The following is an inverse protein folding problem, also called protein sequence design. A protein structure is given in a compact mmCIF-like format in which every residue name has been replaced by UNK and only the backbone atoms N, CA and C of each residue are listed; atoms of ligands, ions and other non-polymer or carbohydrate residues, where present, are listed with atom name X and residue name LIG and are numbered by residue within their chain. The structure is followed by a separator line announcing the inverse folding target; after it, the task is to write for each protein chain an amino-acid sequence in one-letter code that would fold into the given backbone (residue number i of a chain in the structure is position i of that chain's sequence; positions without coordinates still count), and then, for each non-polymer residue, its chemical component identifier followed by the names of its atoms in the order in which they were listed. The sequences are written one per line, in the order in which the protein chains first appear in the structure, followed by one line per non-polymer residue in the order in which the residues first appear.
data_IF_230964343734
#
_entry.id   IF_230964343734
#
_cell.length_a   1.000
_cell.length_b   1.000
_cell.length_c   1.000
_cell.angle_alpha   90.00
_cell.angle_beta   90.00
_cell.angle_gamma   90.00
#
_symmetry.space_group_name_H-M   'P 1'
#
loop_
_entity.id
_entity.type
_entity.pdbx_description
1 polymer ?
#
# COMPACT_ATOMS: atom_id res chain seq x y z
N UNK A 1 -20.53 -1.61 -29.57
CA UNK A 1 -20.69 -0.94 -28.32
C UNK A 1 -20.54 -1.36 -27.24
N UNK A 2 -19.71 -0.60 -26.37
CA UNK A 2 -19.91 -1.28 -25.14
C UNK A 2 -20.88 -1.28 -24.11
N UNK A 3 -21.15 -2.75 -23.77
CA UNK A 3 -22.07 -2.49 -22.56
C UNK A 3 -22.57 -2.69 -21.72
N UNK A 4 -23.34 -1.18 -20.90
CA UNK A 4 -23.62 -1.01 -19.92
C UNK A 4 -23.20 -2.18 -18.56
N UNK A 5 -24.01 -3.38 -19.33
CA UNK A 5 -23.59 -4.49 -18.15
C UNK A 5 -21.54 -4.86 -17.64
N UNK A 6 -21.07 -4.96 -18.85
CA UNK A 6 -19.41 -4.42 -18.27
C UNK A 6 -19.28 -3.74 -17.82
N UNK A 7 -19.84 -1.83 -17.56
CA UNK A 7 -19.56 -1.31 -16.77
C UNK A 7 -20.09 -1.41 -15.18
N UNK A 8 -21.30 -2.13 -15.05
CA UNK A 8 -21.91 -2.46 -14.03
C UNK A 8 -21.12 -3.39 -13.59
N UNK A 9 -20.40 -4.66 -13.94
CA UNK A 9 -19.61 -5.27 -13.33
C UNK A 9 -18.05 -4.88 -13.05
N UNK A 10 -17.62 -3.88 -13.79
CA UNK A 10 -16.59 -3.07 -13.11
C UNK A 10 -16.72 -2.13 -11.87
N UNK A 11 -18.09 -1.71 -11.72
CA UNK A 11 -18.15 -0.93 -10.85
C UNK A 11 -18.23 -1.62 -9.19
N UNK A 12 -18.94 -2.67 -9.71
CA UNK A 12 -19.35 -4.56 -8.43
C UNK A 12 -17.47 -4.55 -8.26
N UNK A 13 -16.48 -5.15 -8.98
CA UNK A 13 -15.20 -5.38 -9.03
C UNK A 13 -14.69 -4.23 -8.17
N UNK A 14 -14.58 -2.94 -8.11
CA UNK A 14 -14.53 -1.66 -7.53
C UNK A 14 -14.75 -1.59 -6.23
N UNK A 15 -15.82 -1.85 -5.70
CA UNK A 15 -16.90 -2.38 -4.77
C UNK A 15 -16.25 -3.15 -3.88
N UNK A 16 -15.77 -4.53 -4.53
CA UNK A 16 -15.02 -5.40 -3.64
C UNK A 16 -13.87 -4.52 -3.48
N UNK A 17 -12.96 -3.91 -3.72
CA UNK A 17 -11.93 -3.18 -2.97
C UNK A 17 -11.87 -2.29 -2.14
N UNK A 18 -13.24 -2.12 -1.71
CA UNK A 18 -13.56 -1.05 -0.32
C UNK A 18 -13.95 -2.51 0.89
N UNK A 19 -14.15 -3.40 0.18
CA UNK A 19 -14.01 -4.39 1.32
C UNK A 19 -13.23 -5.24 1.97
N UNK A 20 -11.55 -5.19 1.62
CA UNK A 20 -10.62 -5.52 1.85
C UNK A 20 -10.21 -5.20 3.18
N UNK A 21 -10.37 -5.50 4.05
CA UNK A 21 -9.99 -4.70 5.25
C UNK A 21 -7.92 -4.99 5.59
N UNK A 22 -7.66 -3.78 6.08
CA UNK A 22 -6.06 -4.02 6.35
C UNK A 22 -5.80 -3.35 7.69
N UNK A 23 -4.76 -4.34 8.33
CA UNK A 23 -4.39 -4.25 9.41
C UNK A 23 -4.23 -3.10 10.51
N UNK A 24 -4.10 -2.08 9.38
CA UNK A 24 -4.23 -0.15 10.40
C UNK A 24 -5.65 0.14 10.54
N UNK A 25 -5.71 1.19 11.92
CA UNK A 25 -6.96 1.68 12.05
C UNK A 25 -7.23 3.06 11.73
N UNK A 26 -8.04 3.69 11.18
CA UNK A 26 -8.43 4.94 10.50
C UNK A 26 -8.10 5.59 12.30
N UNK A 27 -7.40 6.44 11.73
CA UNK A 27 -7.27 7.28 12.94
C UNK A 27 -8.38 8.29 13.38
N UNK A 28 -8.63 7.70 14.74
CA UNK A 28 -9.27 7.90 16.10
C UNK A 28 -10.81 7.62 16.20
N UNK A 29 -10.92 6.25 14.92
CA UNK A 29 -11.80 5.87 14.68
C UNK A 29 -12.02 4.42 15.50
N UNK A 30 -12.80 3.52 15.64
CA UNK A 30 -13.08 1.90 15.93
C UNK A 30 -12.96 1.41 14.72
N UNK A 31 -12.49 1.41 13.40
CA UNK A 31 -12.73 0.53 12.40
C UNK A 31 -11.36 0.42 11.74
N UNK A 32 -10.93 -0.29 10.93
CA UNK A 32 -9.75 -0.47 10.06
C UNK A 32 -10.19 0.14 8.59
N UNK A 33 -9.01 0.24 8.42
CA UNK A 33 -9.12 1.39 6.85
C UNK A 33 -9.01 -0.48 5.92
N UNK A 34 -9.49 0.21 4.60
CA UNK A 34 -9.34 -0.66 3.16
C UNK A 34 -8.72 -0.13 2.62
N UNK A 35 -8.30 -1.05 1.78
CA UNK A 35 -7.45 -0.78 0.11
C UNK A 35 -8.03 0.50 -0.39
N UNK A 36 -9.29 0.89 -0.84
CA UNK A 36 -9.53 2.02 -1.55
C UNK A 36 -9.19 3.19 -0.65
N UNK A 37 -9.36 3.15 0.55
CA UNK A 37 -8.76 4.35 1.70
C UNK A 37 -7.30 4.79 1.69
N UNK A 38 -6.68 3.44 1.54
CA UNK A 38 -5.56 3.47 1.69
C UNK A 38 -5.12 3.91 0.07
N UNK A 39 -5.24 3.43 -1.02
CA UNK A 39 -4.67 3.95 -2.59
C UNK A 39 -5.48 5.14 -2.25
N UNK A 40 -6.19 6.12 -2.61
CA UNK A 40 -6.30 7.14 -2.44
C UNK A 40 -5.67 7.74 -1.58
N UNK A 41 -5.17 7.70 -0.65
CA UNK A 41 -4.33 8.37 0.69
C UNK A 41 -2.60 8.20 -0.21
N UNK A 42 -2.27 7.39 -0.43
CA UNK A 42 -1.37 6.88 -1.72
C UNK A 42 -1.05 7.87 -2.54
N UNK A 43 -1.97 7.58 -3.22
CA UNK A 43 -1.98 8.70 -4.74
C UNK A 43 -1.97 10.24 -3.84
N UNK A 44 -2.52 10.55 -3.38
CA UNK A 44 -2.52 11.81 -3.35
C UNK A 44 -0.75 12.16 -1.90
N UNK A 45 -0.67 11.59 -1.51
CA UNK A 45 0.96 11.75 -0.88
C UNK A 45 1.86 12.14 -2.14
N UNK A 46 1.55 11.12 -3.29
CA UNK A 46 2.44 10.82 -4.13
C UNK A 46 2.90 11.93 -5.19
N UNK A 47 1.12 12.98 -5.01
CA UNK A 47 1.30 13.95 -6.08
C UNK A 47 1.47 14.95 -5.02
N UNK A 48 1.54 14.82 -3.68
CA UNK A 48 1.91 16.26 -2.43
C UNK A 48 3.43 16.08 -2.42
N UNK A 49 4.43 15.13 -2.70
CA UNK A 49 5.98 15.09 -2.53
C UNK A 49 6.66 14.76 -3.99
N UNK A 50 6.14 14.60 -4.63
CA UNK A 50 6.77 14.58 -6.17
C UNK A 50 6.62 16.36 -6.98
N UNK A 51 5.48 16.74 -6.44
CA UNK A 51 5.60 18.34 -6.97
C UNK A 51 6.10 19.38 -5.95
N UNK A 52 5.63 18.82 -4.67
CA UNK A 52 6.92 19.78 -3.42
C UNK A 52 8.09 19.77 -3.76
N UNK A 53 8.39 18.50 -3.91
CA UNK A 53 10.28 18.03 -3.95
C UNK A 53 10.74 18.61 -5.12
N UNK A 54 9.93 18.70 -6.42
CA UNK A 54 9.86 18.92 -7.53
C UNK A 54 10.77 17.59 -8.35
N UNK A 55 10.19 16.54 -7.65
CA UNK A 55 10.99 15.18 -8.63
C UNK A 55 10.69 14.99 -9.53
N UNK A 56 11.85 14.46 -10.70
CA UNK A 56 11.61 13.91 -12.17
C UNK A 56 10.92 12.77 -12.54
N UNK A 57 9.71 12.70 -11.74
CA UNK A 57 8.69 11.67 -11.96
C UNK A 57 7.62 11.98 -12.49
N UNK A 58 6.73 11.02 -13.40
CA UNK A 58 5.39 11.44 -14.06
C UNK A 58 4.90 10.97 -12.85
N UNK A 59 4.09 12.47 -12.36
CA UNK A 59 2.90 12.77 -11.47
C UNK A 59 1.97 11.84 -11.65
N UNK A 60 1.01 11.91 -12.54
CA UNK A 60 -0.01 10.81 -13.49
C UNK A 60 0.12 9.52 -13.33
N UNK A 61 1.18 9.17 -13.50
CA UNK A 61 1.72 7.93 -13.93
C UNK A 61 1.74 7.07 -12.56
N UNK A 62 2.95 7.86 -11.24
CA UNK A 62 2.78 7.17 -10.11
C UNK A 62 1.44 7.31 -9.64
N UNK A 63 0.77 8.37 -9.43
CA UNK A 63 -0.76 8.28 -8.77
C UNK A 63 -1.67 6.82 -10.02
N UNK A 64 -1.41 6.95 -11.20
CA UNK A 64 -2.06 5.37 -11.34
C UNK A 64 -1.39 4.19 -10.91
N UNK A 65 -0.38 3.84 -10.67
CA UNK A 65 0.47 2.91 -9.82
C UNK A 65 -0.35 2.87 -8.20
N UNK A 66 0.05 3.73 -7.55
CA UNK A 66 -0.86 4.30 -6.13
C UNK A 66 -2.34 3.69 -6.40
N UNK A 67 -3.01 3.50 -7.36
CA UNK A 67 -4.22 3.64 -7.23
C UNK A 67 -4.43 1.99 -7.87
N UNK A 68 -3.39 1.26 -7.98
CA UNK A 68 -3.49 -0.11 -8.68
C UNK A 68 -3.21 -0.97 -7.67
N UNK A 69 -2.08 -0.69 -7.02
CA UNK A 69 -1.29 -1.23 -6.46
C UNK A 69 -1.65 -2.90 -5.50
N UNK A 70 -2.49 -2.04 -4.82
CA UNK A 70 -3.34 -2.99 -4.17
C UNK A 70 -4.83 -4.24 -4.49
N UNK A 71 -4.37 -3.67 -5.68
CA UNK A 71 -6.18 -4.17 -6.75
C UNK A 71 -6.39 -5.92 -6.63
N UNK A 72 -4.79 -6.52 -6.76
CA UNK A 72 -4.81 -8.22 -6.63
C UNK A 72 -5.39 -7.88 -5.38
N UNK A 73 -5.79 -7.48 -4.26
CA UNK A 73 -6.02 -7.99 -2.94
C UNK A 73 -7.79 -8.16 -2.83
N UNK A 74 -8.28 -7.81 -4.23
CA UNK A 74 -9.48 -8.47 -3.84
C UNK A 74 -9.58 -9.93 -4.20
N UNK A 75 -8.94 -10.65 -4.42
CA UNK A 75 -8.71 -11.57 -4.90
C UNK A 75 -7.83 -12.76 -3.91
N UNK A 76 -6.73 -12.05 -3.31
CA UNK A 76 -5.83 -12.47 -2.29
C UNK A 76 -5.79 -12.29 -0.75
N UNK A 77 -6.61 -11.13 -0.69
CA UNK A 77 -7.09 -11.02 0.67
C UNK A 77 -5.65 -9.74 0.84
N UNK A 78 -5.46 -9.22 1.85
CA UNK A 78 -4.33 -8.37 2.73
C UNK A 78 -4.27 -9.46 3.52
N UNK A 79 -2.29 -8.84 3.37
CA UNK A 79 -1.58 -9.87 4.48
C UNK A 79 -0.65 -9.25 5.28
N UNK A 80 -1.67 -9.13 6.46
CA UNK A 80 -0.52 -8.34 7.65
C UNK A 80 0.81 -8.40 8.03
N UNK A 81 1.76 -7.55 8.07
CA UNK A 81 2.80 -7.24 7.47
C UNK A 81 3.52 -8.01 9.13
N UNK A 82 2.71 -8.22 10.19
CA UNK A 82 3.24 -8.86 11.69
C UNK A 82 2.10 -10.13 11.62
N UNK A 83 1.63 -10.44 10.66
CA UNK A 83 0.75 -12.15 10.72
C UNK A 83 1.42 -12.64 10.68
N UNK A 84 0.89 -14.20 11.00
CA UNK A 84 1.21 -15.45 11.38
C UNK A 84 1.62 -15.88 10.20
N UNK A 85 2.72 -16.82 10.54
CA UNK A 85 3.50 -17.69 9.75
C UNK A 85 3.25 -18.47 8.29
N UNK A 86 1.80 -18.69 8.83
CA UNK A 86 1.40 -19.37 7.34
C UNK A 86 0.61 -18.69 6.56
N UNK A 87 -0.14 -17.41 7.12
CA UNK A 87 -0.37 -16.43 5.67
C UNK A 87 0.16 -15.74 5.07
N UNK A 88 1.61 -15.67 5.91
CA UNK A 88 3.25 -15.63 4.96
C UNK A 88 3.52 -16.23 3.77
N UNK A 89 3.53 -17.64 4.62
CA UNK A 89 4.14 -19.02 3.31
C UNK A 89 3.01 -19.30 2.19
N UNK A 90 2.01 -18.79 2.17
CA UNK A 90 0.97 -18.78 1.47
C UNK A 90 0.80 -17.54 0.49
N UNK A 91 1.14 -16.48 0.55
CA UNK A 91 1.47 -15.05 0.01
C UNK A 91 1.63 -14.91 -1.49
N UNK A 92 2.70 -15.61 -1.53
CA UNK A 92 3.41 -15.59 -3.26
C UNK A 92 2.27 -16.40 -4.24
N UNK A 93 1.66 -17.72 -3.67
CA UNK A 93 0.68 -18.42 -4.24
C UNK A 93 -0.50 -17.68 -4.53
N UNK A 94 -1.36 -17.29 -3.27
CA UNK A 94 -2.49 -16.31 -3.67
C UNK A 94 -2.19 -15.49 -4.59
N UNK A 95 -1.18 -14.38 -4.43
CA UNK A 95 -1.02 -13.36 -5.69
C UNK A 95 -0.84 -14.10 -7.12
N UNK A 96 0.06 -14.89 -7.40
CA UNK A 96 -0.03 -15.68 -8.71
C UNK A 96 -1.51 -15.95 -8.88
N UNK A 97 -2.02 -16.91 -7.84
CA UNK A 97 -3.69 -17.09 -8.54
C UNK A 97 -4.24 -15.53 -8.32
N UNK A 98 -4.17 -14.83 -8.05
CA UNK A 98 -5.20 -13.26 -8.14
C UNK A 98 -4.83 -12.67 -9.25
N UNK A 99 -3.48 -12.36 -9.64
CA UNK A 99 -3.17 -12.39 -11.33
C UNK A 99 -4.15 -13.01 -12.38
N UNK A 100 -3.66 -14.80 -12.38
CA UNK A 100 -4.61 -15.13 -13.27
C UNK A 100 -6.04 -14.95 -13.46
N UNK A 101 -6.85 -14.59 -12.13
CA UNK A 101 -7.92 -14.37 -11.70
C UNK A 101 -7.92 -12.95 -12.14
N UNK A 102 -7.60 -11.83 -12.06
CA UNK A 102 -7.68 -10.74 -12.63
C UNK A 102 -7.36 -10.65 -14.46
N UNK A 103 -6.87 -11.21 -14.85
CA UNK A 103 -6.81 -11.25 -16.06
C UNK A 103 -7.84 -12.30 -16.76
N UNK A 104 -8.37 -13.21 -16.70
CA UNK A 104 -9.84 -13.99 -16.92
C UNK A 104 -10.83 -12.76 -16.58
N UNK A 105 -10.45 -12.23 -15.47
CA UNK A 105 -12.27 -11.59 -15.63
C UNK A 105 -12.44 -10.46 -16.31
N UNK A 106 -11.38 -9.73 -16.29
CA UNK A 106 -10.83 -8.51 -17.31
C UNK A 106 -9.53 -8.30 -18.33
N UNK A 107 -9.95 -9.63 -19.74
CA UNK A 107 -9.28 -9.74 -20.67
C UNK A 107 -8.87 -8.36 -21.37
N UNK A 108 -10.05 -7.14 -21.77
CA UNK A 108 -9.60 -6.37 -22.12
C UNK A 108 -8.97 -4.72 -21.34
N UNK A 109 -8.57 -5.22 -20.26
CA UNK A 109 -8.10 -4.06 -19.07
C UNK A 109 -6.34 -3.84 -19.40
N UNK A 110 -5.89 -4.28 -20.25
CA UNK A 110 -4.17 -4.19 -20.48
C UNK A 110 -3.96 -3.33 -19.81
N UNK A 111 -4.39 -2.02 -20.03
CA UNK A 111 -3.45 -0.99 -18.79
C UNK A 111 -3.79 -0.99 -17.78
N UNK A 112 -4.54 -1.81 -17.22
CA UNK A 112 -4.72 -2.46 -15.54
C UNK A 112 -3.76 -3.49 -15.31
N UNK A 113 -3.37 -4.51 -16.14
CA UNK A 113 -2.84 -5.72 -16.10
C UNK A 113 -1.09 -5.00 -16.18
N UNK A 114 -0.95 -4.28 -17.11
CA UNK A 114 0.27 -3.71 -17.29
C UNK A 114 0.74 -2.61 -15.92
N UNK A 115 0.24 -2.08 -15.40
CA UNK A 115 0.28 -1.19 -14.07
C UNK A 115 0.33 -1.99 -13.18
N UNK A 116 -0.25 -3.17 -12.70
CA UNK A 116 -0.08 -4.01 -12.13
C UNK A 116 1.59 -5.09 -11.90
N UNK A 117 1.35 -5.17 -12.91
CA UNK A 117 2.69 -6.30 -13.47
C UNK A 117 4.23 -4.94 -13.21
N UNK A 118 4.00 -3.69 -13.55
CA UNK A 118 5.09 -3.19 -13.23
C UNK A 118 5.28 -2.18 -11.70
N UNK A 119 4.12 -2.58 -11.04
CA UNK A 119 4.48 -2.31 -9.36
C UNK A 119 5.07 -3.86 -8.65
N UNK A 120 4.36 -5.11 -9.08
CA UNK A 120 5.45 -5.90 -8.73
C UNK A 120 6.91 -5.86 -9.38
N UNK A 121 6.87 -5.62 -10.51
CA UNK A 121 8.52 -5.76 -10.99
C UNK A 121 9.70 -4.74 -10.48
N UNK A 122 8.70 -3.45 -9.90
CA UNK A 122 9.55 -2.65 -9.13
C UNK A 122 10.97 -2.14 -10.16
N UNK A 123 10.91 -1.70 -11.32
CA UNK A 123 11.96 -1.35 -12.21
C UNK A 123 11.79 -0.09 -12.56
N UNK A 124 10.58 0.69 -13.22
CA UNK A 124 10.48 1.89 -13.01
C UNK A 124 11.01 3.13 -11.77
N UNK A 125 11.28 4.41 -11.89
CA UNK A 125 11.21 4.89 -11.20
C UNK A 125 10.18 5.20 -9.88
N UNK A 126 8.90 5.21 -10.83
CA UNK A 126 7.46 5.69 -9.97
C UNK A 126 7.14 4.30 -9.26
N UNK A 127 7.25 2.98 -10.03
CA UNK A 127 7.18 2.08 -9.04
C UNK A 127 7.77 2.02 -7.85
N UNK A 128 9.48 2.40 -8.19
CA UNK A 128 9.74 2.12 -6.76
C UNK A 128 9.81 3.26 -5.94
N UNK A 129 9.23 4.48 -6.10
CA UNK A 129 9.09 5.49 -5.89
C UNK A 129 7.48 5.21 -4.72
N UNK A 130 6.60 4.20 -5.33
CA UNK A 130 5.30 4.14 -4.91
C UNK A 130 5.22 2.83 -3.95
N UNK A 131 6.12 1.95 -4.53
CA UNK A 131 6.46 0.52 -3.31
C UNK A 131 6.96 1.67 -2.21
N UNK A 132 8.28 2.10 -2.26
CA UNK A 132 8.49 2.86 -0.73
C UNK A 132 7.72 3.47 0.22
N UNK A 133 6.68 4.40 -0.88
CA UNK A 133 6.26 5.45 -0.53
C UNK A 133 5.29 4.61 0.48
N UNK A 134 4.13 3.38 -0.03
CA UNK A 134 3.24 2.27 0.52
C UNK A 134 4.05 1.66 1.82
N UNK A 135 5.11 1.32 2.28
CA UNK A 135 5.78 1.06 3.17
C UNK A 135 5.89 2.20 4.24
N UNK A 136 6.31 3.53 3.75
CA UNK A 136 6.37 4.56 4.75
C UNK A 136 5.07 5.26 5.44
N UNK A 137 3.92 5.18 4.83
CA UNK A 137 2.59 5.52 4.50
C UNK A 137 1.88 5.15 6.00
N UNK A 138 2.17 3.81 6.24
CA UNK A 138 1.52 3.22 7.36
C UNK A 138 2.16 3.35 8.59
N UNK A 139 3.52 3.85 8.37
CA UNK A 139 4.14 4.46 9.63
C UNK A 139 3.54 5.68 10.57
N UNK A 140 3.83 6.85 9.08
CA UNK A 140 2.95 8.08 9.50
C UNK A 140 1.63 8.05 9.95
N UNK A 141 0.90 7.12 9.42
CA UNK A 141 -0.59 6.65 9.71
C UNK A 141 -0.21 6.32 11.73
N UNK A 142 0.15 5.30 11.87
CA UNK A 142 0.44 5.19 13.19
C UNK A 142 1.18 5.98 14.08
N UNK A 143 1.63 6.90 13.74
CA UNK A 143 2.37 8.09 14.31
C UNK A 143 1.22 9.33 14.34
N UNK A 144 0.19 9.18 13.49
CA UNK A 144 -0.80 10.41 13.89
C UNK A 144 -2.26 9.93 14.76
N UNK A 145 -2.39 8.63 14.67
CA UNK A 145 -3.38 7.79 15.23
C UNK A 145 -2.98 7.21 17.19
N UNK A 146 -1.42 7.97 17.39
CA UNK A 146 -0.94 7.82 18.38
C UNK A 146 -0.36 6.35 18.81
N UNK A 147 -0.18 5.59 17.86
CA UNK A 147 0.53 4.03 18.31
C UNK A 147 -0.62 3.05 18.32
N UNK A 148 -1.91 3.31 18.74
CA UNK A 148 -2.83 2.28 18.76
C UNK A 148 -2.35 0.52 18.41
N UNK A 149 -2.54 0.74 16.76
CA UNK A 149 -2.08 -0.16 16.14
C UNK A 149 -0.61 -0.70 16.76
N UNK A 150 0.39 -0.40 17.04
CA UNK A 150 1.22 -0.83 17.42
C UNK A 150 1.35 -1.18 18.87
N UNK A 151 0.75 -0.24 19.95
CA UNK A 151 0.13 -0.72 21.08
C UNK A 151 -0.27 -2.37 21.17
N UNK A 152 -1.74 -2.36 20.32
CA UNK A 152 -2.26 -3.42 20.43
C UNK A 152 -1.70 -4.64 19.77
N UNK A 153 -0.70 -4.83 18.78
CA UNK A 153 -0.27 -5.51 18.40
C UNK A 153 1.29 -5.81 19.12
N UNK A 154 1.71 -5.38 20.22
CA UNK A 154 3.08 -4.74 20.69
C UNK A 154 4.02 -5.27 20.08
N UNK A 155 4.43 -4.06 18.98
CA UNK A 155 5.62 -3.93 18.10
C UNK A 155 6.33 -3.00 18.57
N UNK A 156 7.51 -2.98 18.85
CA UNK A 156 8.53 -1.82 18.79
C UNK A 156 9.03 -1.12 17.79
N UNK A 157 9.75 -0.37 18.33
CA UNK A 157 10.14 0.50 17.41
C UNK A 157 11.26 -0.17 16.21
N UNK A 158 11.89 -1.20 17.37
CA UNK A 158 12.94 -2.32 16.34
C UNK A 158 12.34 -3.10 15.33
N UNK A 159 11.26 -3.13 15.90
CA UNK A 159 10.53 -4.16 14.92
C UNK A 159 10.03 -3.58 13.70
N UNK A 160 9.40 -2.26 13.64
CA UNK A 160 9.29 -1.38 12.48
C UNK A 160 10.27 -1.54 11.66
N UNK A 161 11.75 -0.95 12.20
CA UNK A 161 12.93 -0.72 11.61
C UNK A 161 13.12 -1.46 10.84
N UNK A 162 13.24 -3.00 11.69
CA UNK A 162 13.56 -4.21 10.89
C UNK A 162 12.75 -4.83 9.80
N UNK A 163 11.27 -4.51 9.82
CA UNK A 163 10.42 -4.66 8.60
C UNK A 163 10.47 -3.43 7.82
N UNK A 164 10.65 -2.48 7.87
CA UNK A 164 11.00 -1.23 6.59
C UNK A 164 12.12 -1.38 6.09
N UNK A 165 13.53 -1.60 6.79
CA UNK A 165 14.52 -1.75 5.95
C UNK A 165 14.65 -2.69 5.43
N UNK A 166 15.26 -2.46 4.03
CA UNK A 166 15.27 -3.31 2.74
C UNK A 166 14.20 -2.84 1.43
N UNK A 167 12.77 -1.87 2.45
CA UNK A 167 12.07 -1.68 1.51
C UNK A 167 11.70 -0.49 1.05
N UNK A 168 12.05 0.53 2.00
CA UNK A 168 11.88 1.95 2.10
C UNK A 168 13.22 2.48 0.89
N UNK A 169 14.41 2.06 1.03
CA UNK A 169 15.45 2.35 0.60
C UNK A 169 15.97 2.18 -1.09
N UNK A 170 14.96 1.77 -1.57
CA UNK A 170 14.43 1.59 -2.79
C UNK A 170 14.57 2.70 -3.56
N UNK A 171 13.76 3.68 -2.76
CA UNK A 171 13.91 5.16 -3.79
C UNK A 171 14.62 5.62 -2.62
N UNK A 172 15.18 6.81 -3.07
CA UNK A 172 16.09 8.23 -2.56
C UNK A 172 15.46 8.85 -1.69
N UNK A 173 14.53 9.17 -1.92
CA UNK A 173 13.63 10.34 -1.64
C UNK A 173 12.92 9.77 -0.33
N UNK A 174 12.12 8.48 -0.45
CA UNK A 174 11.40 7.79 0.63
C UNK A 174 12.58 7.44 1.49
N UNK A 175 13.19 7.14 1.10
CA UNK A 175 14.56 7.14 2.01
C UNK A 175 14.73 8.08 2.98
N UNK A 176 14.59 9.13 2.76
CA UNK A 176 15.15 10.23 3.44
C UNK A 176 13.88 11.04 4.18
N UNK A 177 12.73 10.53 3.77
CA UNK A 177 11.49 11.20 4.74
C UNK A 177 11.55 9.33 5.83
N UNK A 178 11.85 8.33 5.68
CA UNK A 178 11.69 7.18 6.47
C UNK A 178 12.89 7.82 7.35
N UNK A 179 14.15 7.72 7.01
CA UNK A 179 15.69 7.93 8.22
C UNK A 179 14.96 9.26 9.06
N UNK A 180 14.42 10.59 8.21
CA UNK A 180 13.34 11.52 9.67
C UNK A 180 12.42 10.96 10.30
N UNK A 181 11.11 10.40 9.85
CA UNK A 181 10.71 9.42 10.55
C UNK A 181 10.83 8.97 11.83
N UNK A 182 11.66 7.66 11.45
CA UNK A 182 12.60 7.52 12.42
C UNK A 182 13.11 8.18 13.43
N UNK A 183 13.72 9.26 13.11
CA UNK A 183 14.34 10.09 14.49
C UNK A 183 12.92 10.69 15.13
N UNK A 184 12.11 11.07 14.22
CA UNK A 184 10.48 11.27 15.01
C UNK A 184 9.67 10.43 16.39
N UNK A 185 10.19 8.89 15.13
CA UNK A 185 9.31 7.97 16.25
C UNK A 185 10.31 7.78 17.53
N UNK A 186 11.38 8.13 17.52
CA UNK A 186 12.44 7.83 18.41
C UNK A 186 11.82 8.86 19.80
N UNK A 187 11.56 10.08 19.39
CA UNK A 187 11.23 10.76 20.70
C UNK A 187 9.62 10.40 21.25
N UNK A 188 9.29 9.69 20.43
CA UNK A 188 7.92 9.13 21.01
C UNK A 188 8.09 7.36 21.49
N UNK A 189 8.66 7.22 22.75
CA UNK A 189 8.64 5.45 22.82
C UNK A 189 7.04 5.14 23.33
N UNK A 190 6.08 6.10 23.72
CA UNK A 190 4.60 6.17 24.51
C UNK A 190 4.00 5.29 23.39
N UNK A 191 4.00 5.29 21.93
CA UNK A 191 3.15 5.08 20.83
C UNK A 191 3.52 3.82 20.88
N UNK A 192 4.41 3.01 21.38
CA UNK A 192 4.88 1.29 20.67
C UNK A 192 4.19 0.53 21.69
N UNK A 193 3.96 -0.48 21.68
CA UNK A 193 4.13 -1.47 22.63
C UNK A 193 5.21 -2.25 22.91
N UNK A 194 5.03 -2.22 24.40
CA UNK A 194 6.23 -2.68 25.63
C UNK A 194 5.99 -4.17 25.38
#
# INVERSE_FOLDING_TARGET
MQSITNLIDFVAFTDEIRRVKRAMWVKGEEQFENDSEHSYQLAMISLYIIKNDQLDLDVYHAMALALVHDVLEVHSGDTPVYGSRSSLATKAQREADAVIQLKRDWPKLTLLHELIEECEDKKTPESKFIYALDKLVPMLNNYLDGGRNWQRQKVSLQDVITVKTGKVDIDPTIEGYYRQTIELLRTRPDIFGC
#
